data_IF_499999242928
#
_entry.id   IF_499999242928
#
_cell.length_a   1.000
_cell.length_b   1.000
_cell.length_c   1.000
_cell.angle_alpha   90.00
_cell.angle_beta   90.00
_cell.angle_gamma   90.00
#
_symmetry.space_group_name_H-M   'P 1'
#
loop_
_entity.id
_entity.type
_entity.pdbx_description
1 polymer ?
#
# COMPACT_ATOMS: atom_id res chain seq x y z
N UNK A 1 -14.90 6.47 8.24
CA UNK A 1 -13.38 6.19 8.68
C UNK A 1 -13.10 4.74 8.44
N UNK A 2 -13.93 3.87 8.75
CA UNK A 2 -13.59 2.44 8.67
C UNK A 2 -13.42 1.78 7.69
N UNK A 3 -13.91 2.43 6.49
CA UNK A 3 -13.62 2.17 5.32
C UNK A 3 -12.56 2.54 4.18
N UNK A 4 -11.91 3.51 4.49
CA UNK A 4 -10.78 4.19 4.91
C UNK A 4 -9.72 3.47 5.35
N UNK A 5 -9.94 3.25 6.61
CA UNK A 5 -8.87 1.76 7.36
C UNK A 5 -9.09 0.54 6.37
N UNK A 6 -9.90 0.28 6.00
CA UNK A 6 -9.90 -1.18 5.19
C UNK A 6 -9.21 -1.09 4.09
N UNK A 7 -9.41 0.50 3.03
CA UNK A 7 -8.41 0.38 1.99
C UNK A 7 -6.75 0.66 2.01
N UNK A 8 -6.38 1.25 2.98
CA UNK A 8 -4.88 1.51 3.57
C UNK A 8 -4.58 0.04 4.12
N UNK A 9 -5.27 -0.95 4.43
CA UNK A 9 -5.34 -2.31 5.25
C UNK A 9 -4.78 -2.97 3.49
N UNK A 10 -6.04 -2.93 2.40
CA UNK A 10 -5.74 -4.06 1.76
C UNK A 10 -4.51 -3.31 0.81
N UNK A 11 -4.33 -2.42 0.68
CA UNK A 11 -3.02 -1.87 0.06
C UNK A 11 -1.86 -2.32 0.05
N UNK A 12 -1.93 -1.84 1.96
CA UNK A 12 -1.14 -2.44 2.20
C UNK A 12 -0.35 -4.20 2.14
N UNK A 13 -1.51 -4.96 2.64
CA UNK A 13 -1.61 -6.33 1.82
C UNK A 13 -1.16 -6.83 0.88
N UNK A 14 -1.00 -6.07 -0.17
CA UNK A 14 -1.64 -5.88 -1.97
C UNK A 14 0.05 -5.72 -1.73
N UNK A 15 0.62 -4.71 -1.25
CA UNK A 15 2.26 -4.45 -1.30
C UNK A 15 3.18 -5.54 -0.73
N UNK A 16 2.65 -5.46 0.54
CA UNK A 16 3.42 -7.28 0.88
C UNK A 16 3.10 -8.08 -0.11
N UNK A 17 2.56 -8.47 -0.39
CA UNK A 17 1.97 -9.73 -0.86
C UNK A 17 2.99 -9.64 -2.81
N UNK A 18 3.01 -8.40 -3.19
CA UNK A 18 3.63 -8.48 -4.21
C UNK A 18 5.27 -8.25 -4.10
N UNK A 19 5.48 -8.09 -3.16
CA UNK A 19 7.30 -8.08 -2.42
C UNK A 19 7.31 -9.34 -2.05
N UNK A 20 6.54 -10.20 -1.70
CA UNK A 20 6.54 -11.40 -0.78
C UNK A 20 7.93 -12.41 -1.00
N UNK A 21 8.02 -12.55 -2.90
CA UNK A 21 9.20 -13.30 -3.31
C UNK A 21 10.69 -12.99 -3.23
N UNK A 22 10.55 -11.35 -2.83
CA UNK A 22 11.82 -11.00 -2.72
C UNK A 22 11.95 -11.01 -0.67
N UNK A 23 11.21 -10.36 -0.05
CA UNK A 23 10.75 -10.86 1.67
C UNK A 23 11.53 -12.31 1.81
N UNK A 24 10.83 -13.24 1.50
CA UNK A 24 11.78 -14.79 1.46
C UNK A 24 12.96 -14.42 1.00
N UNK A 25 13.63 -14.33 -0.01
CA UNK A 25 15.20 -14.06 -0.32
C UNK A 25 15.90 -13.39 0.64
N UNK A 26 15.15 -12.17 0.91
CA UNK A 26 16.20 -11.48 2.35
C UNK A 26 15.78 -12.14 3.55
N UNK A 27 15.04 -12.53 3.89
CA UNK A 27 14.65 -13.52 5.49
C UNK A 27 15.98 -14.79 5.04
N UNK A 28 15.69 -15.34 4.23
CA UNK A 28 16.67 -16.87 3.97
C UNK A 28 18.09 -16.12 3.67
N UNK A 29 18.41 -14.79 3.23
CA UNK A 29 20.14 -14.32 3.28
C UNK A 29 20.35 -13.80 4.75
N UNK A 30 19.40 -12.94 5.23
CA UNK A 30 19.63 -12.62 7.00
C UNK A 30 19.56 -13.92 7.95
N UNK A 31 18.85 -14.45 7.67
CA UNK A 31 19.30 -15.86 8.60
C UNK A 31 20.63 -16.98 8.49
N UNK A 32 20.78 -16.76 6.97
CA UNK A 32 21.53 -18.21 6.47
C UNK A 32 22.64 -17.66 6.41
N UNK A 33 23.09 -15.99 6.12
CA UNK A 33 24.52 -15.81 5.77
C UNK A 33 24.91 -14.59 6.73
N UNK A 34 23.76 -13.79 7.07
CA UNK A 34 24.33 -12.89 8.47
C UNK A 34 24.15 -13.75 9.57
N UNK A 35 23.36 -15.02 9.79
CA UNK A 35 22.74 -15.33 10.99
C UNK A 35 22.60 -15.01 11.94
N UNK A 36 21.96 -14.01 11.46
CA UNK A 36 20.74 -13.01 12.70
C UNK A 36 20.06 -13.88 13.60
N UNK A 37 20.28 -13.64 15.12
CA UNK A 37 18.78 -14.01 15.77
C UNK A 37 17.65 -13.82 15.37
N UNK A 38 16.53 -14.48 15.09
CA UNK A 38 15.57 -14.73 14.79
C UNK A 38 14.77 -13.30 14.74
N UNK A 39 14.41 -12.81 16.64
CA UNK A 39 13.85 -12.17 17.04
C UNK A 39 13.78 -10.47 16.68
N UNK A 40 16.05 -10.39 15.98
CA UNK A 40 15.92 -9.32 15.45
C UNK A 40 15.78 -9.36 14.08
N UNK A 41 15.36 -10.10 13.11
CA UNK A 41 14.97 -10.25 11.99
C UNK A 41 13.31 -10.01 12.49
N UNK A 42 12.96 -10.18 13.15
CA UNK A 42 11.31 -9.83 13.05
C UNK A 42 11.06 -8.35 13.43
N UNK A 43 12.31 -8.06 14.51
CA UNK A 43 12.65 -6.12 15.02
C UNK A 43 12.19 -5.54 13.39
N UNK A 44 13.02 -6.10 12.52
CA UNK A 44 13.50 -5.42 10.97
C UNK A 44 12.19 -5.33 10.33
N UNK A 45 11.55 -6.56 10.38
CA UNK A 45 10.31 -6.73 9.35
C UNK A 45 9.45 -6.04 9.44
N UNK A 46 8.90 -6.11 11.35
CA UNK A 46 8.32 -5.53 12.11
C UNK A 46 8.07 -3.40 11.70
N UNK A 47 9.60 -3.25 11.85
CA UNK A 47 9.88 -1.71 11.07
C UNK A 47 9.18 -1.23 9.77
N UNK A 48 9.32 -2.66 8.64
CA UNK A 48 9.23 -2.13 7.19
C UNK A 48 7.43 -1.82 7.57
N UNK A 49 6.81 -2.77 7.74
CA UNK A 49 5.76 -2.76 7.70
C UNK A 49 4.90 -1.54 8.66
N UNK A 50 5.85 -0.67 9.50
CA UNK A 50 5.13 0.54 9.90
C UNK A 50 5.60 1.49 8.95
N UNK A 51 6.89 1.74 8.28
CA UNK A 51 7.33 2.42 7.23
C UNK A 51 6.02 2.03 6.21
N UNK A 52 5.59 0.84 5.70
CA UNK A 52 4.92 0.58 4.96
C UNK A 52 3.61 1.28 5.10
N UNK A 53 2.97 1.22 6.19
CA UNK A 53 1.35 1.63 6.83
C UNK A 53 1.63 2.44 6.72
N UNK A 54 2.50 3.99 7.02
CA UNK A 54 2.68 5.03 7.05
C UNK A 54 2.93 5.70 5.83
N UNK A 55 3.37 4.86 4.58
CA UNK A 55 3.26 5.59 3.15
C UNK A 55 1.75 5.41 2.87
N UNK A 56 1.70 4.62 3.17
CA UNK A 56 0.21 4.18 2.65
C UNK A 56 -0.95 5.17 3.23
N UNK A 57 -1.13 5.33 4.04
CA UNK A 57 -1.44 6.80 5.15
C UNK A 57 -1.42 7.94 4.12
N UNK A 58 0.15 8.27 4.04
CA UNK A 58 0.38 9.64 3.16
C UNK A 58 0.14 9.57 1.57
N UNK A 59 -0.57 8.28 1.10
CA UNK A 59 -0.13 8.27 -0.54
C UNK A 59 -2.01 7.86 -0.57
N UNK A 60 -2.59 7.29 0.49
CA UNK A 60 -4.07 7.13 0.19
C UNK A 60 -5.13 8.08 -0.11
N UNK A 61 -5.85 8.50 -0.80
CA UNK A 61 -6.21 9.77 -1.46
C UNK A 61 -7.32 10.47 -0.52
N UNK A 62 -7.23 11.48 -0.48
CA UNK A 62 -8.43 12.00 0.13
C UNK A 62 -9.22 12.28 -0.92
N UNK A 63 -10.25 11.56 -1.04
CA UNK A 63 -11.72 12.11 -1.85
C UNK A 63 -11.11 12.56 -3.54
N UNK A 64 -11.18 11.63 -4.38
CA UNK A 64 -11.40 12.12 -5.61
C UNK A 64 -12.55 13.01 -5.67
N UNK A 65 -12.27 14.10 -5.79
CA UNK A 65 -13.54 15.19 -6.16
C UNK A 65 -14.31 14.29 -7.23
N UNK A 66 -16.01 15.00 -6.53
CA UNK A 66 -16.92 14.54 -7.57
C UNK A 66 -16.46 15.07 -8.80
N UNK A 67 -16.35 14.11 -10.20
CA UNK A 67 -16.17 14.83 -11.12
C UNK A 67 -18.00 14.77 -11.97
N UNK A 68 -18.44 16.26 -10.76
CA UNK A 68 -19.77 16.89 -11.14
C UNK A 68 -19.42 16.74 -12.82
N UNK A 69 -19.84 16.07 -13.88
CA UNK A 69 -21.12 16.51 -15.20
C UNK A 69 -20.17 17.76 -15.75
N UNK A 70 -18.85 17.54 -16.57
CA UNK A 70 -18.59 18.55 -17.85
C UNK A 70 -19.06 17.67 -19.26
N UNK A 71 -20.18 16.77 -19.31
CA UNK A 71 -20.65 16.23 -20.44
C UNK A 71 -21.95 16.26 -20.32
N UNK A 72 -23.12 17.00 -20.38
CA UNK A 72 -24.25 17.08 -21.22
C UNK A 72 -24.80 18.96 -21.44
N UNK A 73 -24.24 19.46 -22.45
CA UNK A 73 -24.92 20.34 -22.89
C UNK A 73 -24.26 21.41 -24.21
N UNK A 74 -23.57 20.16 -25.29
CA UNK A 74 -23.41 20.73 -26.52
C UNK A 74 -24.08 19.27 -28.11
N UNK A 75 -25.26 19.61 -27.02
CA UNK A 75 -26.71 19.23 -28.31
C UNK A 75 -27.63 19.89 -28.60
N UNK A 76 -27.36 21.15 -28.05
CA UNK A 76 -28.48 21.87 -29.10
C UNK A 76 -27.68 23.23 -29.23
N UNK A 77 -26.88 23.04 -30.21
CA UNK A 77 -27.10 24.02 -31.86
C UNK A 77 -27.12 23.25 -32.91
N UNK A 78 -28.34 23.35 -33.26
CA UNK A 78 -29.18 22.90 -34.36
C UNK A 78 -30.30 22.44 -34.50
N UNK A 79 -31.34 24.00 -33.70
CA UNK A 79 -32.55 23.84 -35.21
C UNK A 79 -32.34 25.50 -35.32
#
# INVERSE_FOLDING_TARGET
MIDFMQKIMQSTTNSITDAITFLIIAIFYEVTVLQLPIPEVFNMLGILVIIALGINLIIAPENPLPQRIFNTDFHNVKQ
#
